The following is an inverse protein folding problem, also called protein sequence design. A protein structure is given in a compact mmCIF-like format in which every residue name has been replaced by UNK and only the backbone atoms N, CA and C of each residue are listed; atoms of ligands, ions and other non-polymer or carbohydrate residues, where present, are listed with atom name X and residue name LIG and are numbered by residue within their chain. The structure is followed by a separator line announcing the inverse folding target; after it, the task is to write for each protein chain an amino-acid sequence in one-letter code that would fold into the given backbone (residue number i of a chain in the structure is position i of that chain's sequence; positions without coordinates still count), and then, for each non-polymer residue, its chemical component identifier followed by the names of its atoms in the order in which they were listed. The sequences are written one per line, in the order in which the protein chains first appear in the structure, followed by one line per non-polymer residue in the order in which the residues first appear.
data_IF_072621392924
#
_entry.id   IF_072621392924
#
_cell.length_a   1.000
_cell.length_b   1.000
_cell.length_c   1.000
_cell.angle_alpha   90.00
_cell.angle_beta   90.00
_cell.angle_gamma   90.00
#
_symmetry.space_group_name_H-M   'P 1'
#
loop_
_entity.id
_entity.type
_entity.pdbx_description
1 polymer ?
#
# COMPACT_ATOMS: atom_id res chain seq x y z
N UNK A 1 -0.11 3.06 35.78
CA UNK A 1 0.90 2.76 34.91
C UNK A 1 0.71 2.02 34.17
N UNK A 2 0.31 0.42 34.88
CA UNK A 2 0.15 -0.71 34.34
C UNK A 2 -0.76 -1.48 33.96
N UNK A 3 -1.69 -0.71 33.75
CA UNK A 3 -3.21 -1.55 32.70
C UNK A 3 -2.65 -2.15 31.04
N UNK A 4 -1.92 -0.68 31.12
CA UNK A 4 -2.08 -0.46 29.31
C UNK A 4 -1.01 -1.53 28.90
N UNK A 5 0.16 -2.22 29.87
CA UNK A 5 1.47 -3.06 29.29
C UNK A 5 0.42 -4.04 29.32
N UNK A 6 -0.53 -4.97 30.34
CA UNK A 6 -1.18 -6.02 30.39
C UNK A 6 -2.07 -6.13 28.96
N UNK A 7 -2.75 -5.54 28.46
CA UNK A 7 -3.47 -5.57 26.97
C UNK A 7 -2.91 -5.54 25.85
N UNK A 8 -1.36 -4.95 25.74
CA UNK A 8 -0.20 -5.00 24.47
C UNK A 8 0.26 -6.48 24.65
N UNK A 9 0.58 -7.16 25.75
CA UNK A 9 1.10 -8.32 26.07
C UNK A 9 0.38 -9.54 25.70
N UNK A 10 -0.78 -9.51 26.35
CA UNK A 10 -1.77 -10.55 25.97
C UNK A 10 -2.32 -10.47 24.36
N UNK A 11 -2.15 -9.41 23.80
CA UNK A 11 -2.89 -9.26 22.25
C UNK A 11 -1.27 -9.76 21.31
N UNK A 12 -0.24 -9.40 22.02
CA UNK A 12 0.77 -9.99 21.53
C UNK A 12 1.19 -11.03 21.49
N UNK A 13 1.13 -11.66 22.66
CA UNK A 13 0.64 -13.58 22.64
C UNK A 13 -0.18 -14.22 21.77
N UNK A 14 -1.56 -13.78 21.93
CA UNK A 14 -2.59 -14.26 21.17
C UNK A 14 -2.10 -14.46 19.27
N UNK A 15 -1.69 -13.28 18.83
CA UNK A 15 -1.27 -12.92 17.82
C UNK A 15 0.09 -14.06 17.33
N UNK A 16 0.70 -14.51 18.37
CA UNK A 16 1.91 -14.95 17.72
C UNK A 16 1.65 -16.77 18.26
N UNK A 17 0.64 -17.09 18.85
CA UNK A 17 -0.13 -18.31 19.12
C UNK A 17 -0.78 -18.70 17.82
N UNK A 18 -1.50 -17.46 17.34
CA UNK A 18 -2.16 -18.12 16.34
C UNK A 18 -1.38 -18.31 15.07
N UNK A 19 -0.31 -17.37 14.74
CA UNK A 19 0.77 -17.38 14.21
C UNK A 19 1.34 -18.73 14.12
N UNK A 20 2.03 -19.75 15.20
CA UNK A 20 1.98 -20.87 15.57
C UNK A 20 1.33 -21.87 15.18
N UNK A 21 -0.02 -21.58 15.62
CA UNK A 21 -0.83 -22.44 14.93
C UNK A 21 -1.42 -22.63 13.49
N UNK A 22 -1.06 -21.88 12.58
CA UNK A 22 -0.91 -21.73 11.09
C UNK A 22 0.00 -22.56 10.70
N UNK A 23 1.31 -22.51 11.72
CA UNK A 23 2.55 -23.04 10.68
C UNK A 23 2.13 -24.64 11.41
N UNK A 24 1.59 -25.03 12.27
CA UNK A 24 1.38 -26.36 13.06
C UNK A 24 0.65 -27.36 12.33
N UNK A 25 0.02 -26.71 10.53
CA UNK A 25 -0.75 -27.50 9.90
C UNK A 25 0.91 -28.57 8.95
N UNK A 26 0.22 -29.23 8.86
CA UNK A 26 1.04 -30.65 8.87
C UNK A 26 1.76 -30.17 6.76
N UNK A 27 2.88 -30.16 6.86
CA UNK A 27 3.82 -29.90 5.52
C UNK A 27 3.07 -30.41 3.89
N UNK A 28 2.40 -31.43 4.26
CA UNK A 28 1.48 -31.98 3.27
C UNK A 28 0.80 -30.99 2.69
N UNK A 29 0.22 -30.15 3.60
CA UNK A 29 -1.03 -28.94 3.23
C UNK A 29 -0.31 -27.83 2.26
N UNK A 30 1.13 -27.86 2.95
CA UNK A 30 1.79 -26.38 2.35
C UNK A 30 2.57 -27.26 0.46
N UNK A 31 2.91 -28.12 0.66
CA UNK A 31 2.74 -28.41 -1.18
C UNK A 31 2.09 -28.47 -1.84
N UNK A 32 1.09 -28.95 -1.43
CA UNK A 32 -0.58 -28.72 -2.26
C UNK A 32 -0.77 -26.85 -3.08
N UNK A 33 -0.24 -25.38 -2.29
CA UNK A 33 -0.55 -24.44 -2.56
C UNK A 33 0.13 -24.32 -3.70
N UNK A 34 1.23 -25.02 -4.21
CA UNK A 34 2.17 -25.03 -5.77
C UNK A 34 1.87 -25.96 -6.38
N UNK A 35 1.51 -26.74 -6.57
CA UNK A 35 0.78 -27.43 -7.50
C UNK A 35 -0.75 -27.02 -8.36
N UNK A 36 0.74 -26.51 -9.72
CA UNK A 36 -0.19 -26.37 -10.95
C UNK A 36 -1.14 -27.25 -11.43
N UNK A 37 -2.62 -27.37 -11.40
CA UNK A 37 -3.45 -28.33 -11.76
C UNK A 37 -2.99 -28.69 -13.25
N UNK A 38 -2.44 -30.08 -13.83
CA UNK A 38 -2.05 -30.32 -14.43
C UNK A 38 -3.34 -30.58 -16.09
N UNK A 39 -3.78 -29.38 -16.49
CA UNK A 39 -4.73 -29.45 -17.42
C UNK A 39 -3.59 -28.89 -18.69
N UNK A 40 -4.69 -29.16 -20.18
CA UNK A 40 -4.06 -28.51 -21.43
C UNK A 40 -4.25 -27.02 -21.70
N UNK A 41 -4.18 -26.02 -20.34
CA UNK A 41 -3.95 -24.65 -20.74
C UNK A 41 -2.78 -24.42 -20.51
N UNK A 42 -1.78 -23.44 -21.24
CA UNK A 42 -0.80 -23.12 -21.18
C UNK A 42 -0.17 -22.39 -19.69
N UNK A 43 1.07 -22.32 -19.44
CA UNK A 43 1.32 -21.96 -18.31
C UNK A 43 0.81 -20.26 -17.96
N UNK A 44 1.51 -19.53 -19.30
CA UNK A 44 1.98 -18.69 -19.57
C UNK A 44 0.23 -18.11 -20.17
N UNK A 45 -0.05 -16.64 -19.64
CA UNK A 45 -1.78 -16.43 -20.59
C UNK A 45 -1.63 -15.21 -20.81
N UNK A 46 -0.42 -14.59 -20.74
CA UNK A 46 -0.34 -12.91 -21.10
C UNK A 46 -0.42 -12.31 -20.01
N UNK A 47 -0.44 -10.74 -20.37
CA UNK A 47 0.06 -9.39 -19.38
C UNK A 47 -1.57 -8.74 -19.05
N UNK A 48 -1.19 -8.16 -18.21
CA UNK A 48 -2.25 -6.93 -17.77
C UNK A 48 -1.59 -5.98 -17.53
N UNK A 49 -2.23 -4.74 -17.82
CA UNK A 49 -1.77 -3.27 -17.59
C UNK A 49 -3.34 -2.93 -16.50
N UNK A 50 -2.59 -2.20 -15.36
CA UNK A 50 -3.71 -1.50 -14.45
C UNK A 50 -3.44 -0.02 -14.16
N UNK A 51 -4.54 0.49 -13.99
CA UNK A 51 -4.16 2.22 -13.76
C UNK A 51 -5.17 2.55 -12.39
N UNK A 52 -4.87 2.93 -11.33
CA UNK A 52 -5.77 3.23 -10.12
C UNK A 52 -6.60 4.41 -10.87
N UNK A 53 -7.51 4.80 -10.59
CA UNK A 53 -8.98 5.73 -10.87
C UNK A 53 -9.08 6.51 -9.63
N UNK A 54 -9.15 5.94 -8.26
CA UNK A 54 -9.13 6.82 -7.13
C UNK A 54 -8.53 7.48 -6.68
N UNK A 55 -6.72 6.80 -6.54
CA UNK A 55 -5.75 7.25 -6.50
C UNK A 55 -5.42 9.24 -7.20
N UNK A 56 -5.77 8.42 -8.29
CA UNK A 56 -5.50 9.74 -9.55
C UNK A 56 -6.40 10.48 -8.92
N UNK A 57 -7.98 10.24 -9.21
CA UNK A 57 -8.60 11.16 -8.28
C UNK A 57 -8.80 12.25 -7.69
N UNK A 58 -8.01 11.17 -6.37
CA UNK A 58 -7.76 12.24 -4.85
C UNK A 58 -6.84 12.79 -5.18
N UNK A 59 -5.58 12.54 -5.91
CA UNK A 59 -4.08 13.48 -5.84
C UNK A 59 -4.59 14.51 -7.05
N UNK A 60 -5.51 14.56 -8.29
CA UNK A 60 -5.90 15.59 -8.86
C UNK A 60 -6.08 16.65 -8.53
N UNK A 61 -7.60 16.55 -7.49
CA UNK A 61 -8.97 17.09 -6.78
C UNK A 61 -8.59 17.35 -5.13
N UNK A 62 -7.57 16.05 -4.31
CA UNK A 62 -7.25 16.69 -2.65
C UNK A 62 -6.07 17.52 -3.03
N UNK A 63 -6.03 17.36 -1.37
CA UNK A 63 -4.79 17.60 -0.73
C UNK A 63 -3.76 17.10 -0.84
N UNK A 64 -3.75 15.28 -1.33
CA UNK A 64 -3.07 14.32 -0.96
C UNK A 64 -3.76 13.20 -1.45
N UNK A 65 -2.51 12.12 -2.62
CA UNK A 65 -3.12 10.86 -3.40
C UNK A 65 -2.26 10.37 -4.12
N UNK A 66 -2.15 9.43 -5.15
CA UNK A 66 -1.29 8.96 -5.45
C UNK A 66 -1.72 8.08 -7.00
N UNK A 67 -1.05 8.41 -7.73
CA UNK A 67 -0.93 7.85 -9.09
C UNK A 67 -0.07 6.71 -9.31
N UNK A 68 -1.10 5.56 -9.47
CA UNK A 68 -0.44 4.27 -9.92
C UNK A 68 -0.84 3.16 -10.84
N UNK A 69 0.42 2.67 -11.42
CA UNK A 69 -0.11 1.63 -12.64
C UNK A 69 0.72 0.35 -11.89
N UNK A 70 0.05 -0.21 -12.87
CA UNK A 70 0.41 -1.61 -12.52
C UNK A 70 0.94 -2.72 -13.44
N UNK A 71 1.86 -3.35 -13.38
CA UNK A 71 1.99 -4.97 -14.44
C UNK A 71 1.69 -6.14 -13.83
N UNK A 72 0.38 -6.66 -14.26
CA UNK A 72 0.30 -8.03 -14.06
C UNK A 72 0.54 -8.89 -14.37
N UNK A 73 1.41 -10.44 -14.72
CA UNK A 73 1.73 -11.41 -15.12
C UNK A 73 0.73 -12.56 -15.09
N UNK A 74 -0.07 -12.99 -16.19
CA UNK A 74 -0.92 -14.19 -15.90
C UNK A 74 -0.29 -15.53 -16.28
N UNK A 75 -0.44 -16.18 -14.97
CA UNK A 75 0.19 -17.39 -14.56
C UNK A 75 -0.40 -18.73 -14.65
N UNK A 76 -1.06 -19.05 -15.53
CA UNK A 76 -2.79 -20.42 -15.36
C UNK A 76 -3.61 -19.87 -15.01
N UNK A 77 -4.07 -18.09 -14.92
CA UNK A 77 -5.13 -18.24 -14.37
C UNK A 77 -5.10 -18.34 -12.72
N UNK A 78 -4.09 -18.67 -12.49
CA UNK A 78 -4.28 -19.02 -10.94
C UNK A 78 -3.61 -18.14 -10.09
N UNK A 79 -2.20 -18.34 -10.71
CA UNK A 79 -1.03 -17.10 -9.75
C UNK A 79 -0.31 -15.36 -10.47
N UNK A 80 -0.83 -14.58 -10.03
CA UNK A 80 -0.52 -13.22 -10.79
C UNK A 80 1.00 -12.64 -10.21
N UNK A 81 1.67 -12.88 -10.42
CA UNK A 81 3.11 -12.17 -10.26
C UNK A 81 2.77 -10.36 -10.65
N UNK A 82 2.98 -9.73 -9.53
CA UNK A 82 2.57 -8.00 -9.79
C UNK A 82 3.62 -7.39 -9.74
N UNK A 83 4.28 -6.04 -10.39
CA UNK A 83 4.50 -4.68 -10.45
C UNK A 83 4.12 -4.18 -9.98
N UNK A 84 3.93 -3.06 -9.27
CA UNK A 84 3.13 -2.05 -9.29
C UNK A 84 3.98 -0.83 -8.63
N UNK A 85 4.09 0.59 -9.66
CA UNK A 85 4.89 1.65 -9.87
C UNK A 85 3.70 2.99 -9.74
N UNK A 86 4.26 4.02 -8.65
CA UNK A 86 3.12 4.56 -8.31
C UNK A 86 4.23 6.00 -7.97
N UNK A 87 3.35 7.21 -8.11
CA UNK A 87 4.04 8.46 -7.47
C UNK A 87 2.99 8.84 -6.38
N UNK A 88 3.53 8.96 -5.17
CA UNK A 88 2.43 10.40 -4.12
C UNK A 88 2.92 11.36 -4.05
N UNK A 89 1.91 11.96 -3.61
CA UNK A 89 2.16 13.62 -3.13
C UNK A 89 1.29 13.89 -2.37
N UNK A 90 1.29 14.78 -1.52
CA UNK A 90 0.93 15.95 -0.31
C UNK A 90 0.84 16.92 -0.19
N UNK A 91 0.21 17.81 -0.21
CA UNK A 91 0.32 19.52 0.57
C UNK A 91 -0.61 19.73 1.04
N UNK A 92 -0.67 19.82 2.27
CA UNK A 92 -1.34 20.15 3.47
C UNK A 92 -1.27 20.84 4.34
N UNK A 93 -2.09 22.28 4.71
CA UNK A 93 -2.23 22.99 5.74
C UNK A 93 -2.98 22.82 6.86
N UNK A 94 -1.98 23.27 8.18
CA UNK A 94 -3.45 22.86 9.01
C UNK A 94 -4.27 24.39 9.80
N UNK A 95 -4.94 24.26 9.36
CA UNK A 95 -5.56 25.71 9.50
C UNK A 95 -5.70 26.35 11.35
N UNK A 96 -5.49 25.70 12.02
CA UNK A 96 -4.96 26.05 13.71
C UNK A 96 -3.50 26.73 13.67
N UNK A 97 -2.72 25.33 13.61
CA UNK A 97 -1.42 25.35 13.60
C UNK A 97 -0.15 26.01 12.47
N UNK A 98 -0.76 26.46 11.59
CA UNK A 98 -0.56 26.90 10.15
C UNK A 98 0.64 26.34 9.72
N UNK A 99 1.15 25.09 10.37
CA UNK A 99 2.02 24.17 9.76
C UNK A 99 1.58 23.31 8.48
N UNK A 100 2.49 24.19 7.50
CA UNK A 100 2.15 23.18 5.96
C UNK A 100 3.45 22.26 5.63
N UNK A 101 2.50 21.09 4.97
CA UNK A 101 3.57 19.95 4.95
C UNK A 101 3.03 19.46 3.43
N UNK A 102 4.22 19.40 2.95
CA UNK A 102 4.56 18.65 1.21
C UNK A 102 5.47 17.93 1.88
N UNK A 103 5.24 17.20 0.54
CA UNK A 103 5.87 15.95 0.32
C UNK A 103 5.36 15.02 -1.44
N UNK A 104 6.50 15.07 -2.36
CA UNK A 104 5.87 13.77 -3.28
C UNK A 104 7.32 12.95 -3.80
N UNK A 105 7.10 11.56 -3.82
CA UNK A 105 7.93 11.20 -4.25
C UNK A 105 7.42 9.32 -4.90
N UNK A 106 8.22 8.97 -5.70
CA UNK A 106 7.76 8.01 -6.24
C UNK A 106 7.84 6.90 -5.37
N UNK A 107 7.33 5.47 -5.43
CA UNK A 107 7.12 4.39 -4.67
C UNK A 107 7.03 3.09 -5.85
N UNK A 108 7.77 1.99 -5.53
CA UNK A 108 7.02 0.64 -5.94
C UNK A 108 6.97 -0.21 -4.87
N UNK A 109 6.28 -1.34 -5.55
CA UNK A 109 5.54 -2.45 -4.81
C UNK A 109 6.16 -3.84 -5.65
N UNK A 110 6.05 -4.83 -5.15
CA UNK A 110 6.30 -6.31 -6.08
C UNK A 110 5.31 -7.29 -5.01
N UNK A 111 4.85 -8.07 -5.68
CA UNK A 111 3.99 -9.11 -5.17
C UNK A 111 3.47 -9.98 -5.89
N UNK A 112 2.62 -10.79 -5.65
CA UNK A 112 1.76 -12.15 -6.42
C UNK A 112 0.62 -12.07 -5.57
N UNK A 113 -0.62 -12.48 -6.50
CA UNK A 113 -1.67 -12.46 -6.55
C UNK A 113 -2.07 -14.13 -6.65
N UNK A 114 -3.02 -14.83 -6.26
CA UNK A 114 -3.72 -15.95 -5.99
C UNK A 114 -4.99 -15.63 -6.44
N UNK A 115 -5.48 -16.49 -7.48
CA UNK A 115 -6.58 -16.23 -8.28
C UNK A 115 -7.85 -17.26 -7.27
N UNK A 116 -8.81 -16.99 -6.35
CA UNK A 116 -9.46 -17.84 -5.27
C UNK A 116 -11.17 -18.48 -6.14
N UNK A 117 -11.24 -18.17 -7.57
CA UNK A 117 -12.41 -18.46 -7.52
C UNK A 117 -12.14 -20.24 -8.29
N UNK A 118 -13.01 -21.34 -7.99
CA UNK A 118 -13.03 -22.44 -8.32
C UNK A 118 -13.08 -22.43 -9.71
N UNK A 119 -13.74 -21.88 -10.67
CA UNK A 119 -13.27 -21.76 -11.67
C UNK A 119 -12.65 -20.50 -12.34
N UNK A 120 -11.06 -21.15 -12.42
CA UNK A 120 -9.86 -19.87 -12.37
C UNK A 120 -9.71 -19.59 -14.15
N UNK A 121 -10.32 -20.13 -14.79
CA UNK A 121 -10.46 -19.77 -16.33
C UNK A 121 -11.23 -18.80 -16.86
N UNK A 122 -12.44 -18.40 -15.51
CA UNK A 122 -13.58 -17.48 -16.20
C UNK A 122 -12.96 -16.37 -16.21
N UNK A 123 -13.81 -15.22 -16.70
CA UNK A 123 -13.61 -13.99 -17.32
C UNK A 123 -13.05 -13.13 -16.08
N UNK A 124 -13.90 -13.42 -15.24
CA UNK A 124 -13.85 -12.77 -13.57
C UNK A 124 -12.19 -13.02 -12.64
N UNK A 125 -11.84 -12.53 -11.70
CA UNK A 125 -11.35 -13.19 -10.64
C UNK A 125 -11.28 -12.23 -9.36
N UNK A 126 -11.80 -13.26 -8.86
CA UNK A 126 -11.37 -12.96 -6.71
C UNK A 126 -10.03 -13.40 -6.47
N UNK A 127 -9.53 -12.02 -6.09
CA UNK A 127 -7.96 -12.79 -5.78
C UNK A 127 -7.26 -12.25 -4.32
N UNK A 128 -6.47 -12.71 -3.39
CA UNK A 128 -5.90 -12.56 -2.53
C UNK A 128 -4.43 -12.35 -2.53
N UNK A 129 -3.70 -11.24 -2.30
CA UNK A 129 -2.29 -11.20 -2.55
C UNK A 129 -1.26 -10.62 -1.63
N UNK A 130 0.00 -10.92 -1.55
CA UNK A 130 0.19 -10.09 -0.65
C UNK A 130 1.41 -8.87 -1.50
N UNK A 131 2.07 -8.00 -0.89
CA UNK A 131 2.94 -7.17 -1.77
C UNK A 131 4.07 -6.96 -0.51
N UNK A 132 5.18 -6.09 -1.05
CA UNK A 132 6.43 -5.60 -0.16
C UNK A 132 6.48 -4.12 -1.02
N UNK A 133 6.51 -3.32 -0.45
CA UNK A 133 6.40 -2.16 -0.99
C UNK A 133 7.46 -1.14 -0.13
N UNK A 134 8.28 -0.25 -0.78
CA UNK A 134 9.39 0.66 -0.78
C UNK A 134 9.04 2.47 -1.33
N UNK A 135 9.40 3.14 -0.28
CA UNK A 135 9.58 4.49 -0.61
C UNK A 135 10.75 5.06 -0.17
N UNK A 136 11.53 6.08 -0.86
CA UNK A 136 12.67 7.49 -0.49
C UNK A 136 12.07 8.61 -0.80
N UNK A 137 11.30 9.38 -0.05
CA UNK A 137 11.03 10.59 0.11
C UNK A 137 11.41 11.94 0.66
N UNK A 138 11.22 12.95 0.43
CA UNK A 138 11.63 14.12 1.30
C UNK A 138 10.46 14.93 1.37
N UNK A 139 10.34 15.59 2.32
CA UNK A 139 9.52 16.00 3.10
C UNK A 139 9.81 17.79 3.58
N UNK A 140 8.70 18.41 3.26
CA UNK A 140 8.82 20.38 3.74
C UNK A 140 8.13 20.40 4.58
N UNK A 141 8.44 21.33 5.72
CA UNK A 141 7.30 21.25 6.94
C UNK A 141 7.82 22.45 7.08
N UNK A 142 6.98 23.49 7.01
CA UNK A 142 7.25 25.36 6.54
C UNK A 142 5.91 25.69 7.71
N UNK A 143 6.19 26.62 8.53
CA UNK A 143 5.48 27.27 9.57
C UNK A 143 5.65 28.61 9.26
N UNK A 144 4.47 30.09 9.13
CA UNK A 144 4.90 30.99 9.23
C UNK A 144 5.02 31.38 10.67
N UNK A 145 6.11 32.39 10.34
CA UNK A 145 6.69 33.08 11.66
C UNK A 145 5.95 33.15 12.85
N UNK A 146 6.47 32.73 14.08
CA UNK A 146 6.26 33.07 15.01
C UNK A 146 6.90 34.38 15.62
N UNK A 147 6.38 35.41 15.99
CA UNK A 147 6.68 37.07 16.67
C UNK A 147 6.63 36.37 18.16
N UNK A 148 8.35 36.50 18.69
CA UNK A 148 8.40 36.52 19.67
C UNK A 148 7.67 37.68 20.80
N UNK A 149 7.00 37.63 21.62
CA UNK A 149 6.18 38.12 22.37
C UNK A 149 7.31 39.12 22.97
N UNK A 150 8.22 39.22 23.78
CA UNK A 150 9.37 39.90 24.17
C UNK A 150 9.88 40.16 23.03
N UNK A 151 10.78 39.65 22.32
CA UNK A 151 11.59 40.25 21.97
C UNK A 151 11.09 40.54 20.51
N UNK A 152 9.96 40.41 20.11
CA UNK A 152 9.56 40.57 18.48
C UNK A 152 10.66 40.35 17.41
N UNK A 153 11.13 39.12 17.62
CA UNK A 153 11.70 38.27 16.62
C UNK A 153 10.94 37.37 16.17
N UNK A 154 11.05 37.63 14.58
CA UNK A 154 10.27 36.39 13.90
C UNK A 154 10.89 35.12 13.56
N UNK A 155 10.69 34.19 14.32
CA UNK A 155 10.91 32.86 13.95
C UNK A 155 10.33 31.97 13.30
N UNK A 156 11.16 31.75 11.91
CA UNK A 156 10.43 31.24 10.66
C UNK A 156 10.95 29.45 11.22
N UNK A 157 10.06 28.89 11.20
CA UNK A 157 10.19 27.55 11.23
C UNK A 157 10.26 26.72 9.94
N UNK A 158 11.09 26.41 9.77
CA UNK A 158 11.07 25.86 7.91
C UNK A 158 12.53 24.47 7.95
N UNK A 159 11.78 23.44 7.65
CA UNK A 159 12.39 22.21 7.58
C UNK A 159 12.27 21.90 5.83
N UNK A 160 13.18 21.67 5.69
CA UNK A 160 13.20 21.51 4.05
C UNK A 160 14.09 19.78 3.54
N UNK A 161 13.53 19.81 2.44
CA UNK A 161 14.25 18.39 2.17
C UNK A 161 14.53 17.45 2.90
N UNK A 162 14.06 17.10 3.84
CA UNK A 162 14.32 16.46 4.53
C UNK A 162 14.33 14.47 4.34
N UNK A 163 14.82 13.81 4.54
CA UNK A 163 15.20 12.70 3.59
C UNK A 163 14.65 11.92 4.65
N UNK A 164 13.43 10.86 4.00
CA UNK A 164 12.44 9.53 4.76
C UNK A 164 12.58 8.67 3.90
N UNK A 165 12.91 7.61 4.64
CA UNK A 165 12.28 6.14 4.06
C UNK A 165 11.01 5.31 4.42
N UNK A 166 10.68 4.59 3.74
CA UNK A 166 9.64 3.44 4.76
C UNK A 166 9.40 2.41 3.81
N UNK A 167 9.62 1.14 4.37
CA UNK A 167 9.49 -0.37 3.89
C UNK A 167 7.98 -0.79 4.46
N UNK A 168 6.99 -1.04 3.48
CA UNK A 168 5.76 -2.34 4.22
C UNK A 168 5.31 -3.22 3.56
N UNK A 169 4.64 -3.92 4.39
CA UNK A 169 4.12 -4.88 3.14
C UNK A 169 2.50 -4.33 3.58
N UNK A 170 2.17 -5.31 2.43
CA UNK A 170 0.60 -4.93 2.22
C UNK A 170 0.00 -6.24 1.70
N UNK A 171 -1.23 -6.97 2.55
CA UNK A 171 -2.36 -7.89 1.91
C UNK A 171 -3.43 -6.98 1.21
N UNK A 172 -3.85 -7.95 0.00
CA UNK A 172 -4.54 -7.08 -1.08
C UNK A 172 -5.73 -8.60 -1.41
N UNK A 173 -7.03 -8.31 -1.13
CA UNK A 173 -7.96 -8.43 -1.49
C UNK A 173 -8.85 -7.72 -2.43
N UNK A 174 -9.30 -8.04 -3.94
CA UNK A 174 -9.53 -7.82 -4.59
C UNK A 174 -10.25 -8.69 -6.18
N UNK A 175 -11.45 -7.84 -6.51
CA UNK A 175 -12.00 -8.45 -7.42
C UNK A 175 -11.46 -7.91 -8.99
N UNK A 176 -11.62 -8.49 -10.11
CA UNK A 176 -11.50 -8.13 -11.51
C UNK A 176 -12.80 -8.76 -11.96
N UNK A 177 -13.86 -7.97 -12.72
CA UNK A 177 -14.89 -7.62 -13.46
C UNK A 177 -14.83 -7.96 -15.00
N UNK A 178 -14.39 -8.36 -16.29
CA UNK A 178 -14.46 -8.08 -17.26
C UNK A 178 -16.04 -7.44 -17.77
N UNK A 179 -15.74 -6.19 -18.35
CA UNK A 179 -16.78 -5.52 -18.92
C UNK A 179 -16.74 -5.63 -20.38
N UNK A 180 -15.59 -5.78 -21.39
CA UNK A 180 -15.48 -6.01 -22.74
C UNK A 180 -14.50 -6.20 -23.44
N UNK A 181 -14.14 -7.09 -24.42
CA UNK A 181 -13.04 -7.12 -24.93
C UNK A 181 -11.91 -7.64 -23.90
N UNK A 182 -10.77 -6.56 -23.80
CA UNK A 182 -9.90 -7.01 -22.84
C UNK A 182 -9.87 -5.95 -21.81
N UNK A 183 -10.78 -5.22 -21.33
CA UNK A 183 -11.18 -4.50 -20.74
C UNK A 183 -11.79 -5.06 -19.63
N UNK A 184 -11.05 -4.88 -18.25
CA UNK A 184 -11.63 -5.09 -16.85
C UNK A 184 -11.90 -3.91 -15.86
N UNK A 185 -12.64 -3.78 -14.79
CA UNK A 185 -12.78 -3.24 -13.77
C UNK A 185 -12.35 -3.79 -12.82
N UNK A 186 -11.58 -3.48 -11.95
CA UNK A 186 -11.07 -4.37 -10.65
C UNK A 186 -11.64 -2.96 -9.09
N UNK A 187 -11.72 -3.88 -8.18
CA UNK A 187 -11.87 -3.22 -7.09
C UNK A 187 -10.86 -3.72 -6.16
N UNK A 188 -9.64 -3.21 -5.28
CA UNK A 188 -9.28 -3.83 -4.07
C UNK A 188 -9.15 -2.87 -3.23
N UNK A 189 -8.89 -3.89 -1.72
CA UNK A 189 -9.03 -3.12 -0.58
C UNK A 189 -8.02 -3.91 -0.18
N UNK A 190 -6.90 -2.90 0.35
CA UNK A 190 -5.48 -3.55 0.87
C UNK A 190 -4.84 -2.88 1.94
N UNK A 191 -4.75 -3.92 3.31
CA UNK A 191 -4.46 -3.60 4.39
C UNK A 191 -2.47 -3.62 4.55
N UNK A 192 -2.59 -2.27 4.78
CA UNK A 192 -0.74 -2.08 5.05
C UNK A 192 -0.26 -2.29 6.04
N UNK A 193 0.67 -2.37 6.54
CA UNK A 193 1.91 -3.16 7.69
C UNK A 193 3.43 -2.00 7.29
N UNK A 194 3.40 -1.36 8.35
CA UNK A 194 4.53 -0.73 8.46
C UNK A 194 5.58 -1.93 8.94
N UNK A 195 6.55 -2.29 8.14
CA UNK A 195 7.93 -2.92 8.72
C UNK A 195 8.94 -2.18 9.26
N UNK A 196 9.60 -1.03 8.26
CA UNK A 196 10.56 0.15 8.94
C UNK A 196 10.09 1.46 8.34
N UNK A 197 10.54 2.34 9.49
CA UNK A 197 10.27 3.72 8.50
C UNK A 197 11.60 4.25 9.58
N UNK A 198 12.36 5.19 8.49
CA UNK A 198 12.85 5.71 9.41
C UNK A 198 13.06 7.57 8.71
N UNK A 199 12.45 8.12 9.88
CA UNK A 199 11.84 9.37 10.45
C UNK A 199 13.30 10.29 10.69
N UNK A 200 12.98 11.29 10.56
CA UNK A 200 13.58 12.23 11.05
C UNK A 200 14.00 12.59 12.67
N UNK A 201 14.39 13.43 13.38
CA UNK A 201 15.34 14.07 14.54
C UNK A 201 13.82 14.67 14.81
N UNK A 202 12.83 15.35 14.00
CA UNK A 202 11.99 16.00 14.00
C UNK A 202 10.36 15.67 14.23
N UNK A 203 10.31 14.93 14.63
CA UNK A 203 8.89 14.01 14.51
C UNK A 203 8.54 13.54 13.90
N UNK A 204 6.77 12.93 14.05
CA UNK A 204 6.40 11.95 12.68
C UNK A 204 5.68 12.80 11.69
N UNK A 205 6.54 12.61 10.31
CA UNK A 205 5.58 12.70 9.07
C UNK A 205 3.99 12.75 9.34
N UNK A 206 3.40 13.34 8.55
CA UNK A 206 1.91 12.99 8.28
C UNK A 206 1.72 12.32 7.38
N UNK A 207 2.60 12.44 6.22
CA UNK A 207 2.02 11.35 4.69
C UNK A 207 3.17 10.47 4.29
N UNK A 208 2.82 9.64 4.02
CA UNK A 208 4.42 8.72 3.15
C UNK A 208 3.66 8.29 2.11
N UNK A 209 4.55 8.83 0.79
CA UNK A 209 4.01 8.47 -0.63
C UNK A 209 3.90 7.14 -0.91
N UNK A 210 2.92 6.51 -1.36
CA UNK A 210 2.15 5.25 -1.68
C UNK A 210 1.73 3.89 -0.67
N UNK A 211 2.54 4.46 1.02
CA UNK A 211 1.47 4.22 2.09
C UNK A 211 0.26 4.91 2.60
N UNK A 212 0.02 6.61 2.83
CA UNK A 212 -0.54 7.24 3.02
C UNK A 212 -0.41 7.93 4.85
N UNK A 213 -1.34 8.06 5.49
CA UNK A 213 -0.92 8.26 6.65
C UNK A 213 -0.15 7.40 7.16
N UNK A 214 0.46 8.44 7.91
CA UNK A 214 2.23 8.16 8.43
C UNK A 214 1.49 6.94 9.91
N UNK A 215 0.82 6.14 10.45
CA UNK A 215 0.77 5.58 11.41
C UNK A 215 1.22 3.70 11.08
N UNK A 216 1.01 3.36 11.85
CA UNK A 216 1.90 1.82 12.05
C UNK A 216 1.37 0.40 11.12
N UNK A 217 -0.29 0.91 10.67
CA UNK A 217 -1.00 0.23 9.56
C UNK A 217 -1.88 1.32 9.33
N UNK A 218 -2.20 1.01 7.63
CA UNK A 218 -3.31 1.76 6.89
C UNK A 218 -4.34 0.95 6.20
N UNK A 219 -5.57 1.27 5.78
CA UNK A 219 -6.59 0.46 5.23
C UNK A 219 -6.69 1.61 3.36
N UNK A 220 -6.47 1.10 2.79
CA UNK A 220 -6.61 1.41 1.56
C UNK A 220 -7.79 0.75 0.23
N UNK A 221 -8.47 1.49 -0.51
CA UNK A 221 -9.03 0.81 -1.37
C UNK A 221 -8.72 1.47 -2.97
N UNK A 222 -8.75 0.50 -3.86
CA UNK A 222 -8.50 1.08 -5.10
C UNK A 222 -9.65 0.93 -6.27
N UNK A 223 -9.72 1.56 -7.29
CA UNK A 223 -10.48 1.45 -8.14
C UNK A 223 -9.61 1.47 -9.34
N UNK A 224 -9.56 0.01 -10.06
CA UNK A 224 -8.92 -0.12 -11.31
C UNK A 224 -9.40 -0.36 -12.95
N UNK A 225 -8.73 1.01 -13.73
CA UNK A 225 -9.17 0.07 -15.02
C UNK A 225 -7.86 -1.11 -15.12
N UNK A 226 -8.12 -1.94 -16.14
CA UNK A 226 -7.42 -3.30 -16.58
C UNK A 226 -7.75 -3.49 -17.89
N UNK A 227 -6.21 -3.93 -18.53
CA UNK A 227 -6.50 -4.29 -20.01
C UNK A 227 -5.31 -5.54 -19.95
N UNK A 228 -6.31 -6.55 -20.30
CA UNK A 228 -5.98 -7.94 -20.46
C UNK A 228 -5.14 -8.07 -21.97
N UNK A 229 -3.33 -8.17 -22.22
CA UNK A 229 -2.88 -8.13 -23.59
C UNK A 229 -2.39 -9.78 -23.67
#
# INVERSE_FOLDING_TARGET
MTIRRFISTSILTATISLFLTLTAAPVSAQMKFFTLQKDSIPVFRGFAVSFDLVGAGMATFGSYGQYEGSLRVNLHDEWFPVVELGYGRANSEDEVTLVRYKTSAPYFKVGIDRNLLKNKHGPNRLYVGLRYAYTSYKVDITRPGLTDPFWHWDADYSILDYPCNMHWAEVNVGLDAKIWGPLHLGWSVRYKLRISHKEGDFGKTWYVPGFGTNDNTNLDATFNVIIDI
#
